data_IF_370830025349
#
_entry.id   IF_370830025349
#
_cell.length_a   1.000
_cell.length_b   1.000
_cell.length_c   1.000
_cell.angle_alpha   90.00
_cell.angle_beta   90.00
_cell.angle_gamma   90.00
#
_symmetry.space_group_name_H-M   'P 1'
#
loop_
_entity.id
_entity.type
_entity.pdbx_description
1 polymer ?
#
# COMPACT_ATOMS: atom_id res chain seq x y z
N UNK A 1 1.44 -23.56 4.20
CA UNK A 1 1.08 -23.05 2.89
C UNK A 1 -0.48 -23.01 2.95
N UNK A 2 -1.63 -24.42 3.29
CA UNK A 2 -2.31 -24.59 3.00
C UNK A 2 -3.15 -23.53 3.71
N UNK A 3 -3.19 -23.01 5.14
CA UNK A 3 -3.55 -21.72 5.60
C UNK A 3 -3.53 -20.72 4.82
N UNK A 4 -2.52 -20.43 4.10
CA UNK A 4 -2.14 -18.58 3.59
C UNK A 4 -2.94 -18.68 2.23
N UNK A 5 -3.34 -19.91 1.37
CA UNK A 5 -3.97 -19.57 0.32
C UNK A 5 -5.36 -19.95 0.72
N UNK A 6 -5.90 -20.25 1.86
CA UNK A 6 -7.60 -20.47 2.25
C UNK A 6 -7.79 -19.13 2.57
N UNK A 7 -6.90 -18.09 3.90
CA UNK A 7 -6.85 -16.97 3.90
C UNK A 7 -6.87 -15.63 3.09
N UNK A 8 -6.09 -15.83 2.49
CA UNK A 8 -5.85 -14.72 0.99
C UNK A 8 -7.02 -15.24 0.23
N UNK A 9 -7.58 -16.37 -0.31
CA UNK A 9 -8.45 -16.74 -1.22
C UNK A 9 -9.92 -16.45 -0.07
N UNK A 10 -9.84 -16.74 1.25
CA UNK A 10 -11.35 -15.93 1.89
C UNK A 10 -11.38 -14.20 1.77
N UNK A 11 -10.04 -13.59 1.98
CA UNK A 11 -9.89 -12.00 2.20
C UNK A 11 -10.45 -11.87 0.63
N UNK A 12 -9.53 -12.09 -0.25
CA UNK A 12 -10.51 -11.80 -2.00
C UNK A 12 -11.58 -12.32 -2.18
N UNK A 13 -11.96 -13.14 -1.91
CA UNK A 13 -13.65 -13.82 -1.96
C UNK A 13 -14.60 -12.35 -1.19
N UNK A 14 -14.33 -12.08 0.07
CA UNK A 14 -14.97 -10.85 1.12
C UNK A 14 -14.67 -9.71 0.19
N UNK A 15 -13.32 -9.70 -0.66
CA UNK A 15 -13.58 -8.34 -1.64
C UNK A 15 -14.47 -8.05 -2.66
N UNK A 16 -14.63 -9.27 -3.63
CA UNK A 16 -15.13 -9.55 -4.46
C UNK A 16 -16.92 -9.19 -3.99
N UNK A 17 -17.42 -10.28 -3.06
CA UNK A 17 -18.87 -10.28 -2.89
C UNK A 17 -18.97 -8.63 -2.46
N UNK A 18 -18.05 -7.29 -1.39
CA UNK A 18 -18.14 -6.30 -1.54
C UNK A 18 -18.44 -5.23 -2.31
N UNK A 19 -17.29 -5.60 -3.55
CA UNK A 19 -17.68 -5.04 -5.14
C UNK A 19 -18.48 -5.50 -5.85
N UNK A 20 -19.11 -6.56 -6.09
CA UNK A 20 -20.47 -6.60 -6.52
C UNK A 20 -22.01 -6.43 -5.81
N UNK A 21 -21.89 -6.46 -4.58
CA UNK A 21 -22.85 -5.92 -3.74
C UNK A 21 -23.29 -3.96 -3.92
N UNK A 22 -21.89 -3.40 -3.95
CA UNK A 22 -21.98 -1.96 -4.59
C UNK A 22 -22.36 -1.98 -5.64
N UNK A 23 -22.15 -2.72 -6.84
CA UNK A 23 -22.75 -2.93 -8.23
C UNK A 23 -24.29 -3.25 -8.38
N UNK A 24 -24.31 -4.00 -7.74
CA UNK A 24 -25.78 -4.67 -7.45
C UNK A 24 -26.71 -3.35 -6.64
N UNK A 25 -26.23 -2.94 -5.45
CA UNK A 25 -27.09 -1.63 -4.96
C UNK A 25 -26.98 -0.59 -5.93
N UNK A 26 -26.35 -0.10 -6.41
CA UNK A 26 -26.07 1.56 -7.68
C UNK A 26 -27.06 0.62 -8.85
N UNK A 27 -26.59 -0.50 -9.07
CA UNK A 27 -27.67 -0.98 -10.18
C UNK A 27 -29.06 -0.95 -9.95
N UNK A 28 -29.17 -1.54 -8.63
CA UNK A 28 -30.93 -1.72 -8.44
C UNK A 28 -31.46 -0.53 -8.04
N UNK A 29 -30.57 0.71 -7.79
CA UNK A 29 -31.37 2.04 -7.36
C UNK A 29 -31.02 3.39 -8.13
N UNK A 30 -30.12 3.04 -9.03
CA UNK A 30 -29.96 3.65 -10.03
C UNK A 30 -29.90 3.42 -11.21
N UNK A 31 -28.87 3.09 -12.26
CA UNK A 31 -28.96 2.61 -13.77
C UNK A 31 -27.93 1.72 -13.46
N UNK A 32 -27.99 0.55 -14.47
CA UNK A 32 -26.67 -0.78 -14.76
C UNK A 32 -25.80 0.05 -15.21
N UNK A 33 -26.10 1.01 -16.35
CA UNK A 33 -25.06 1.40 -17.52
C UNK A 33 -24.12 1.79 -16.80
N UNK A 34 -24.21 2.96 -15.92
CA UNK A 34 -22.91 3.80 -14.99
C UNK A 34 -22.13 2.59 -14.23
N UNK A 35 -22.86 1.35 -13.41
CA UNK A 35 -22.38 0.72 -12.54
C UNK A 35 -21.60 -0.02 -12.94
N UNK A 36 -21.97 -1.09 -14.63
CA UNK A 36 -20.78 -1.60 -15.27
C UNK A 36 -19.57 -0.69 -16.05
N UNK A 37 -19.98 -0.02 -16.38
CA UNK A 37 -19.08 1.07 -17.07
C UNK A 37 -17.79 1.31 -15.61
N UNK A 38 -18.44 2.08 -14.29
CA UNK A 38 -17.07 1.99 -13.09
C UNK A 38 -17.13 1.22 -12.78
N UNK A 39 -17.69 -0.63 -12.73
CA UNK A 39 -16.79 -1.80 -12.53
C UNK A 39 -15.75 -2.06 -13.54
N UNK A 40 -15.94 -1.57 -15.20
CA UNK A 40 -14.91 -2.01 -16.16
C UNK A 40 -13.78 -0.79 -16.23
N UNK A 41 -14.02 0.09 -15.53
CA UNK A 41 -13.03 1.39 -15.58
C UNK A 41 -12.12 0.67 -14.55
N UNK A 42 -12.93 0.89 -13.30
CA UNK A 42 -12.26 -0.04 -12.13
C UNK A 42 -10.98 -1.15 -12.52
N UNK A 43 -11.46 -1.85 -13.01
CA UNK A 43 -10.59 -3.16 -13.09
C UNK A 43 -9.71 -2.93 -14.64
N UNK A 44 -9.98 -1.83 -15.19
CA UNK A 44 -9.01 -1.46 -16.06
C UNK A 44 -8.00 -0.63 -15.91
N UNK A 45 -8.47 0.42 -14.88
CA UNK A 45 -7.60 1.34 -14.17
C UNK A 45 -6.51 0.36 -13.52
N UNK A 46 -7.21 -0.54 -12.45
CA UNK A 46 -6.44 -1.78 -11.72
C UNK A 46 -5.10 -2.36 -12.26
N UNK A 47 -5.46 -2.81 -13.57
CA UNK A 47 -4.86 -3.62 -14.25
C UNK A 47 -3.82 -2.35 -14.77
N UNK A 48 -4.19 -1.58 -15.35
CA UNK A 48 -2.55 -0.57 -15.96
C UNK A 48 -1.58 -0.03 -14.69
N UNK A 49 -2.06 0.06 -13.75
CA UNK A 49 -1.87 0.25 -12.50
C UNK A 49 -1.14 -0.67 -11.72
N UNK A 50 -1.11 -1.89 -11.94
CA UNK A 50 -0.24 -2.99 -11.34
C UNK A 50 0.52 -3.56 -12.67
N UNK A 51 0.52 -3.37 -13.66
CA UNK A 51 1.43 -3.48 -14.65
C UNK A 51 2.34 -1.98 -14.70
N UNK A 52 1.65 -1.07 -14.59
CA UNK A 52 3.12 -0.20 -14.53
C UNK A 52 3.33 -0.08 -13.26
N UNK A 53 2.90 -0.72 -12.04
CA UNK A 53 3.62 -0.46 -10.79
C UNK A 53 5.21 -1.15 -10.47
N UNK A 54 4.54 -2.82 -11.23
CA UNK A 54 5.29 -4.16 -11.26
C UNK A 54 6.52 -3.57 -12.40
N UNK A 55 6.14 -3.37 -13.74
CA UNK A 55 7.23 -2.17 -14.43
C UNK A 55 8.30 -1.76 -13.89
N UNK A 56 7.68 -0.85 -13.41
CA UNK A 56 8.66 0.19 -12.57
C UNK A 56 9.42 -0.38 -11.59
N UNK A 57 9.05 -1.25 -10.82
CA UNK A 57 9.75 -1.73 -9.88
C UNK A 57 11.31 -2.46 -10.00
N UNK A 58 10.69 -3.47 -11.16
CA UNK A 58 11.79 -4.15 -12.10
C UNK A 58 12.76 -3.33 -13.20
N UNK A 59 12.38 -2.47 -13.92
CA UNK A 59 13.27 -1.33 -13.84
C UNK A 59 14.10 -0.55 -13.07
N UNK A 60 13.57 -0.32 -12.11
CA UNK A 60 13.97 0.32 -11.04
C UNK A 60 15.50 -0.41 -10.49
N UNK A 61 15.04 -2.07 -10.13
CA UNK A 61 16.52 -3.02 -9.95
C UNK A 61 17.35 -2.89 -10.87
N UNK A 62 17.00 -2.69 -12.17
CA UNK A 62 18.24 -3.06 -13.58
C UNK A 62 18.85 -1.36 -13.14
N UNK A 63 18.74 -0.62 -13.17
CA UNK A 63 18.81 0.56 -12.77
C UNK A 63 20.04 0.68 -11.72
N UNK A 64 19.56 0.36 -10.59
CA UNK A 64 20.05 0.01 -9.45
C UNK A 64 21.61 -0.84 -9.44
N UNK A 65 21.08 -1.94 -10.48
CA UNK A 65 22.45 -2.81 -10.17
C UNK A 65 23.42 -2.33 -11.46
N UNK A 66 22.58 -1.46 -12.66
CA UNK A 66 23.77 -0.50 -13.51
C UNK A 66 24.56 0.19 -12.73
N UNK A 67 23.97 1.40 -12.34
CA UNK A 67 24.53 2.45 -11.52
C UNK A 67 25.12 2.16 -10.72
N UNK A 68 25.09 0.62 -9.58
CA UNK A 68 25.89 0.62 -8.40
C UNK A 68 26.93 -0.51 -9.56
N UNK A 69 26.84 -1.23 -10.14
CA UNK A 69 28.02 -2.30 -10.77
C UNK A 69 28.65 -1.51 -12.10
N UNK A 70 28.52 -0.64 -12.24
CA UNK A 70 29.15 0.51 -13.38
C UNK A 70 29.99 0.99 -12.96
N UNK A 71 29.89 1.55 -11.67
CA UNK A 71 30.45 2.39 -10.89
C UNK A 71 31.93 1.68 -10.54
N UNK A 72 31.95 0.56 -10.71
CA UNK A 72 33.12 -0.36 -10.23
C UNK A 72 33.41 -1.26 -11.13
N UNK A 73 32.84 -1.99 -12.01
CA UNK A 73 33.24 -2.62 -12.94
C UNK A 73 32.72 -4.35 -12.91
N UNK A 74 32.00 -4.03 -11.66
CA UNK A 74 31.56 -5.33 -10.89
C UNK A 74 30.02 -5.30 -11.28
N UNK A 75 29.16 -5.46 -12.43
CA UNK A 75 27.99 -5.77 -12.35
C UNK A 75 27.51 -6.97 -12.61
N UNK A 76 28.24 -8.06 -12.51
CA UNK A 76 27.80 -9.62 -12.16
C UNK A 76 27.85 -9.24 -10.72
N UNK A 77 28.81 -8.82 -9.45
CA UNK A 77 28.82 -8.65 -7.70
C UNK A 77 26.92 -7.78 -7.79
N UNK A 78 27.09 -7.32 -8.69
CA UNK A 78 25.68 -6.19 -8.13
C UNK A 78 24.49 -7.08 -8.71
N UNK A 79 24.51 -7.87 -9.63
CA UNK A 79 23.65 -8.68 -10.07
C UNK A 79 23.19 -9.86 -9.23
N UNK A 80 23.99 -10.32 -8.59
CA UNK A 80 24.34 -11.76 -7.51
C UNK A 80 23.45 -10.63 -6.51
N UNK A 81 23.80 -9.52 -6.26
CA UNK A 81 23.30 -8.97 -5.10
C UNK A 81 21.96 -8.50 -4.86
N UNK A 82 21.38 -8.31 -6.58
CA UNK A 82 20.23 -8.27 -6.83
C UNK A 82 19.07 -9.37 -6.35
N UNK A 83 20.26 -10.09 -6.83
CA UNK A 83 18.95 -12.15 -7.08
C UNK A 83 18.95 -12.19 -5.56
N UNK A 84 20.16 -11.54 -4.26
CA UNK A 84 20.32 -12.41 -2.79
C UNK A 84 18.98 -11.46 -2.51
N UNK A 85 18.95 -10.38 -2.52
CA UNK A 85 17.80 -9.39 -2.05
C UNK A 85 16.32 -10.04 -2.66
N UNK A 86 16.45 -10.40 -3.93
CA UNK A 86 14.85 -10.78 -4.18
C UNK A 86 14.64 -11.81 -3.27
N UNK A 87 15.69 -13.28 -3.29
CA UNK A 87 15.65 -14.24 -2.79
C UNK A 87 15.29 -14.25 -0.87
N UNK A 88 16.11 -12.70 -0.50
CA UNK A 88 15.55 -12.81 1.11
C UNK A 88 14.29 -11.95 1.23
N UNK A 89 14.46 -11.30 0.65
CA UNK A 89 12.59 -10.36 0.80
C UNK A 89 11.83 -11.23 0.72
N UNK A 90 11.40 -12.28 -0.62
CA UNK A 90 10.57 -13.41 -0.64
C UNK A 90 10.69 -13.99 0.51
N UNK A 91 11.51 -15.17 0.99
CA UNK A 91 11.72 -15.81 2.43
C UNK A 91 10.86 -14.92 3.38
N UNK A 92 11.58 -13.47 3.72
CA UNK A 92 11.10 -12.61 4.64
C UNK A 92 9.46 -12.31 4.43
N UNK A 93 8.93 -12.03 3.51
CA UNK A 93 7.62 -12.14 2.96
C UNK A 93 7.35 -13.62 3.42
N UNK A 94 7.30 -14.42 3.00
CA UNK A 94 6.93 -16.18 3.72
C UNK A 94 7.06 -16.43 5.09
N UNK A 95 7.90 -15.84 5.51
CA UNK A 95 8.36 -15.93 7.14
C UNK A 95 6.70 -15.03 7.69
N UNK A 96 7.12 -13.90 7.33
CA UNK A 96 5.47 -12.35 8.17
C UNK A 96 4.69 -12.64 7.81
N UNK A 97 4.11 -13.51 6.95
CA UNK A 97 2.73 -13.88 6.09
C UNK A 97 2.13 -14.23 7.29
N UNK A 98 2.28 -14.97 7.64
CA UNK A 98 1.46 -15.46 9.40
C UNK A 98 0.74 -14.44 9.89
N UNK A 99 1.98 -13.38 10.38
CA UNK A 99 1.85 -12.38 11.44
C UNK A 99 0.78 -11.29 10.94
N UNK A 100 0.95 -11.00 9.52
CA UNK A 100 0.45 -9.98 9.16
C UNK A 100 -1.26 -10.54 8.47
N UNK A 101 -1.23 -11.35 8.27
CA UNK A 101 -2.90 -12.24 8.39
C UNK A 101 -3.51 -11.71 9.50
N UNK A 102 -3.14 -11.62 11.12
CA UNK A 102 -3.36 -11.59 11.68
C UNK A 102 -3.89 -9.97 12.44
N UNK A 103 -3.12 -9.36 11.83
CA UNK A 103 -3.84 -7.59 11.93
C UNK A 103 -4.89 -7.22 11.30
N UNK A 104 -5.77 -6.73 11.88
CA UNK A 104 -6.60 -5.89 11.41
C UNK A 104 -5.99 -4.94 9.58
N UNK A 105 -7.37 -5.59 9.11
CA UNK A 105 -6.75 -4.47 7.81
C UNK A 105 -6.67 -3.10 7.99
N UNK A 106 -7.70 -2.83 8.34
CA UNK A 106 -7.89 -1.28 8.32
C UNK A 106 -6.08 -0.88 9.47
N UNK A 107 -6.01 -1.53 10.09
CA UNK A 107 -4.76 -0.89 10.63
C UNK A 107 -3.38 -1.20 9.98
N UNK A 108 -3.49 -1.95 9.18
CA UNK A 108 -2.32 -2.30 7.86
C UNK A 108 -2.11 -1.45 7.10
N UNK A 109 -4.12 -0.78 6.52
CA UNK A 109 -3.75 0.10 5.65
C UNK A 109 -3.59 1.68 5.98
N UNK A 110 -3.74 1.86 7.66
CA UNK A 110 -3.41 3.06 8.19
C UNK A 110 -1.35 3.11 8.54
N UNK A 111 -0.96 2.10 8.94
CA UNK A 111 0.27 2.06 8.95
C UNK A 111 1.38 2.22 8.11
N UNK A 112 0.93 1.55 7.25
CA UNK A 112 1.37 1.61 5.74
C UNK A 112 1.19 2.78 4.71
N UNK A 113 0.25 3.42 5.11
CA UNK A 113 -0.33 5.12 4.87
C UNK A 113 1.18 5.98 5.49
N UNK A 114 0.92 5.66 6.52
CA UNK A 114 1.59 6.56 7.44
C UNK A 114 3.44 6.39 6.78
N UNK A 115 3.93 4.95 6.77
CA UNK A 115 5.59 4.82 6.31
C UNK A 115 5.64 5.59 5.17
N UNK A 116 4.20 5.32 4.04
CA UNK A 116 4.57 5.82 2.42
C UNK A 116 4.68 7.11 2.30
N UNK A 117 3.91 7.79 3.09
CA UNK A 117 3.60 8.96 3.87
C UNK A 117 4.63 9.89 3.67
N UNK A 118 5.86 9.35 4.74
CA UNK A 118 6.93 9.78 5.77
C UNK A 118 7.88 9.90 4.50
N UNK A 119 8.06 8.89 3.91
CA UNK A 119 9.02 8.59 3.22
C UNK A 119 8.73 9.04 1.86
N UNK A 120 7.96 9.39 1.46
CA UNK A 120 7.24 10.38 0.41
C UNK A 120 7.96 11.72 0.47
N UNK A 121 7.49 11.94 1.92
CA UNK A 121 7.99 13.63 2.61
C UNK A 121 9.41 13.70 2.45
N UNK A 122 10.09 12.99 3.15
CA UNK A 122 11.74 12.70 3.39
C UNK A 122 12.47 12.82 1.65
N UNK A 123 11.98 12.01 1.01
CA UNK A 123 13.12 11.74 -0.19
C UNK A 123 11.98 12.96 -1.48
N UNK A 124 11.08 13.90 -0.95
CA UNK A 124 10.74 15.00 -2.01
C UNK A 124 11.60 15.64 -1.33
N UNK A 125 11.89 16.09 -0.11
CA UNK A 125 12.63 16.80 0.50
C UNK A 125 14.59 17.07 -0.01
N UNK A 126 14.73 15.53 0.04
CA UNK A 126 15.90 15.59 -0.19
C UNK A 126 16.62 15.50 -1.92
N UNK A 127 15.42 15.08 -2.72
CA UNK A 127 15.28 15.25 -4.27
C UNK A 127 15.48 16.82 -4.66
N UNK A 128 15.07 17.99 -3.74
CA UNK A 128 14.92 19.51 -3.68
C UNK A 128 16.04 19.48 -3.03
N UNK A 129 17.13 19.28 -2.58
CA UNK A 129 17.93 19.48 -1.88
C UNK A 129 18.00 20.64 -0.81
N UNK A 130 16.66 19.89 0.17
CA UNK A 130 16.20 20.61 1.03
C UNK A 130 16.84 19.88 2.74
N UNK A 131 17.61 20.25 3.52
CA UNK A 131 18.91 20.14 4.27
C UNK A 131 18.24 19.71 5.20
N UNK A 132 17.44 18.20 6.41
CA UNK A 132 16.98 18.10 6.62
C UNK A 132 17.66 17.94 8.39
N UNK A 133 16.96 18.47 9.46
CA UNK A 133 17.55 18.78 10.67
C UNK A 133 18.00 17.01 11.21
N UNK A 134 19.25 16.99 11.10
CA UNK A 134 19.26 15.47 12.02
C UNK A 134 19.48 14.72 11.05
N UNK A 135 19.80 14.77 9.40
CA UNK A 135 20.09 13.68 8.38
C UNK A 135 18.87 13.26 8.30
N UNK A 136 19.23 11.66 7.98
CA UNK A 136 18.53 10.63 8.29
C UNK A 136 17.34 10.44 9.44
N UNK A 137 17.65 11.01 10.51
CA UNK A 137 17.21 10.92 11.62
C UNK A 137 15.56 11.57 11.37
N UNK A 138 15.29 12.50 10.89
CA UNK A 138 14.65 13.27 10.06
C UNK A 138 13.45 12.81 9.87
N UNK A 139 13.42 11.66 9.02
CA UNK A 139 12.21 10.82 8.52
C UNK A 139 11.76 10.25 9.91
N UNK A 140 12.31 9.58 11.48
CA UNK A 140 11.19 9.14 12.80
C UNK A 140 10.90 10.27 12.84
N UNK A 141 10.95 11.92 12.62
CA UNK A 141 11.00 13.07 13.12
C UNK A 141 9.06 13.45 12.46
N UNK A 142 9.33 13.15 10.72
CA UNK A 142 8.73 12.94 9.95
C UNK A 142 7.31 11.78 10.45
N UNK A 143 7.99 10.82 10.73
CA UNK A 143 6.98 9.62 11.03
C UNK A 143 6.36 9.96 12.09
N UNK A 144 7.05 10.53 13.43
CA UNK A 144 6.24 11.15 14.40
C UNK A 144 4.81 11.97 14.50
N UNK A 145 5.33 12.91 13.68
CA UNK A 145 4.53 14.17 13.11
C UNK A 145 3.18 13.80 12.31
N UNK A 146 3.72 13.12 11.17
CA UNK A 146 2.62 12.78 9.93
C UNK A 146 1.66 11.42 11.40
N UNK A 147 2.19 10.45 11.92
CA UNK A 147 1.50 9.67 12.84
C UNK A 147 0.49 10.80 13.79
N UNK A 148 1.24 11.22 14.79
CA UNK A 148 0.20 12.48 15.64
C UNK A 148 -0.74 12.90 14.89
N UNK A 149 -0.37 13.92 13.65
CA UNK A 149 -1.79 14.25 12.99
C UNK A 149 -2.63 13.47 12.94
N UNK A 150 -2.30 12.41 12.17
CA UNK A 150 -3.32 11.53 11.69
C UNK A 150 -4.14 10.52 13.12
N UNK A 151 -3.57 10.82 13.74
CA UNK A 151 -4.13 10.07 15.50
C UNK A 151 -5.16 11.41 15.70
N UNK A 152 -4.61 12.37 15.96
CA UNK A 152 -5.38 13.74 16.66
C UNK A 152 -6.66 14.09 15.33
N UNK A 153 -6.62 13.65 13.90
CA UNK A 153 -7.91 13.92 13.01
C UNK A 153 -8.60 12.73 13.24
N UNK A 154 -8.69 11.45 13.46
CA UNK A 154 -9.20 10.35 13.52
C UNK A 154 -9.68 10.57 15.41
N UNK A 155 -9.22 10.89 16.33
CA UNK A 155 -9.93 11.20 17.32
C UNK A 155 -11.12 12.09 17.14
N UNK A 156 -10.84 13.36 16.85
CA UNK A 156 -11.51 14.70 15.84
C UNK A 156 -12.82 14.16 15.25
N UNK A 157 -12.48 13.69 14.36
CA UNK A 157 -13.65 12.86 13.23
C UNK A 157 -14.84 12.05 14.23
N UNK A 158 -14.13 10.77 15.30
CA UNK A 158 -14.69 9.74 15.72
C UNK A 158 -15.79 10.92 16.49
N UNK A 159 -15.18 11.82 17.34
CA UNK A 159 -15.72 12.73 18.39
C UNK A 159 -16.68 13.54 17.86
N UNK A 160 -16.81 13.95 16.56
CA UNK A 160 -17.19 14.60 16.02
C UNK A 160 -18.66 14.14 14.93
N UNK A 161 -18.62 12.78 15.01
CA UNK A 161 -19.55 11.94 14.23
C UNK A 161 -19.70 10.80 14.93
N UNK A 162 -20.27 10.79 16.76
CA UNK A 162 -20.88 9.89 17.24
C UNK A 162 -22.28 9.31 16.88
N UNK A 163 -22.17 8.23 16.09
CA UNK A 163 -22.91 7.42 15.12
C UNK A 163 -24.24 7.66 14.98
N UNK A 164 -25.38 7.92 14.02
CA UNK A 164 -26.39 8.25 13.71
C UNK A 164 -27.40 7.16 13.72
N UNK A 165 -27.30 6.14 14.60
CA UNK A 165 -27.56 4.73 14.59
C UNK A 165 -28.90 4.79 15.85
N UNK A 166 -29.16 5.55 16.76
CA UNK A 166 -30.16 6.04 17.34
C UNK A 166 -31.55 6.50 16.94
N UNK A 167 -31.66 6.70 15.23
CA UNK A 167 -32.45 7.46 14.96
C UNK A 167 -34.17 6.44 14.08
N UNK A 168 -33.88 5.16 13.74
CA UNK A 168 -34.41 4.76 12.55
C UNK A 168 -35.30 3.70 13.63
N UNK A 169 -35.22 3.13 15.24
CA UNK A 169 -35.91 2.22 15.97
C UNK A 169 -37.09 3.09 16.82
N UNK A 170 -37.38 4.01 16.39
CA UNK A 170 -38.71 5.05 16.64
C UNK A 170 -39.16 5.47 15.70
#
# INVERSE_FOLDING_TARGET
MFSTITAAFLASFVEVVEAFTIVLAVGATGSWRPALIGATLALALLAALVMTSVLLEGVEVVFIVIAVGAAHGQTLYASLGALAALVLVMLIALALQRLLARVPENALKFVIGLVLTSFGIFWTGEGIDAHWPGDDLALLAIFGIVALASFAIVRWLRSAYPAAIGGLAR
#
